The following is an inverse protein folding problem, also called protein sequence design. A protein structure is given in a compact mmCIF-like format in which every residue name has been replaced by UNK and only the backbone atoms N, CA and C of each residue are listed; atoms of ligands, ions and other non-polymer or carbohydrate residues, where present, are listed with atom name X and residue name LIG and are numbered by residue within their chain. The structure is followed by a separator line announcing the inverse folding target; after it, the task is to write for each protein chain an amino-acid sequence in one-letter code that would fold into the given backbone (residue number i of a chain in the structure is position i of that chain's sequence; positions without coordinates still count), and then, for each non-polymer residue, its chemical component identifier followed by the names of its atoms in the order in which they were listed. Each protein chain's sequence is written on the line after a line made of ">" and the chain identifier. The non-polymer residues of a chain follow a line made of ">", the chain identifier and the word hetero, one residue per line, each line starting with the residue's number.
data_IF_731413016126
#
_entry.id   IF_731413016126
#
_cell.length_a   1.000
_cell.length_b   1.000
_cell.length_c   1.000
_cell.angle_alpha   90.00
_cell.angle_beta   90.00
_cell.angle_gamma   90.00
#
_symmetry.space_group_name_H-M   'P 1'
#
loop_
_entity.id
_entity.type
_entity.pdbx_description
1 polymer ?
#
# COMPACT_ATOMS: atom_id res chain seq x y z
N UNK A 1 -49.64 31.77 -42.44
CA UNK A 1 -49.09 30.54 -43.46
C UNK A 1 -49.03 29.07 -42.87
N UNK A 2 -50.44 28.56 -42.50
CA UNK A 2 -50.58 27.35 -42.11
C UNK A 2 -50.72 26.06 -42.72
N UNK A 3 -50.74 24.93 -42.38
CA UNK A 3 -51.29 23.64 -42.50
C UNK A 3 -50.21 22.96 -43.88
N UNK A 4 -49.24 22.14 -44.11
CA UNK A 4 -50.38 20.70 -43.86
C UNK A 4 -49.80 19.50 -42.91
N UNK A 5 -49.87 18.68 -41.74
CA UNK A 5 -49.84 17.61 -41.50
C UNK A 5 -50.28 16.42 -42.36
N UNK A 6 -49.72 15.41 -42.81
CA UNK A 6 -50.62 13.78 -43.56
C UNK A 6 -49.65 13.46 -43.45
N UNK A 7 -49.09 12.09 -43.09
CA UNK A 7 -49.67 10.72 -43.07
C UNK A 7 -49.78 9.89 -44.24
N UNK A 8 -48.81 8.69 -44.22
CA UNK A 8 -49.09 6.97 -44.70
C UNK A 8 -49.19 6.82 -45.73
N UNK A 9 -49.30 5.61 -46.08
CA UNK A 9 -49.31 4.47 -47.31
C UNK A 9 -48.49 4.86 -48.33
N UNK A 10 -47.89 4.04 -48.56
CA UNK A 10 -48.64 2.10 -49.04
C UNK A 10 -47.19 1.36 -50.26
N UNK A 11 -46.97 -0.01 -49.29
CA UNK A 11 -46.43 -1.06 -49.23
C UNK A 11 -46.44 -1.44 -50.94
N UNK A 12 -45.45 -1.82 -51.66
CA UNK A 12 -45.71 -3.29 -52.21
C UNK A 12 -45.19 -3.39 -53.85
N UNK A 13 -44.71 -4.37 -54.27
CA UNK A 13 -44.35 -5.27 -55.52
C UNK A 13 -43.16 -4.76 -56.04
N UNK A 14 -42.11 -5.67 -56.35
CA UNK A 14 -41.68 -7.33 -56.57
C UNK A 14 -41.10 -7.92 -57.47
N UNK A 15 -40.40 -8.63 -56.69
CA UNK A 15 -39.31 -9.75 -57.75
C UNK A 15 -38.73 -9.20 -59.29
N UNK A 16 -37.70 -9.36 -59.47
CA UNK A 16 -37.09 -10.10 -60.68
C UNK A 16 -35.74 -10.23 -60.91
N UNK A 17 -35.12 -11.87 -60.24
CA UNK A 17 -34.06 -12.43 -60.77
C UNK A 17 -32.93 -11.56 -61.77
N UNK A 18 -31.47 -12.12 -61.37
CA UNK A 18 -30.38 -12.63 -61.50
C UNK A 18 -29.73 -12.02 -63.60
N UNK A 19 -28.81 -11.91 -63.51
CA UNK A 19 -27.19 -12.23 -63.85
C UNK A 19 -26.40 -11.32 -63.88
N UNK A 20 -25.58 -12.81 -63.42
CA UNK A 20 -23.90 -12.43 -62.62
C UNK A 20 -23.34 -11.83 -63.83
N UNK A 21 -22.00 -11.24 -63.76
CA UNK A 21 -21.09 -10.21 -64.37
C UNK A 21 -19.82 -9.19 -63.67
N UNK A 22 -19.12 -10.30 -62.85
CA UNK A 22 -17.44 -9.95 -62.55
C UNK A 22 -17.42 -8.44 -62.72
N UNK A 23 -17.36 -7.39 -61.98
CA UNK A 23 -16.14 -6.15 -62.00
C UNK A 23 -15.69 -6.16 -60.29
N UNK A 24 -14.43 -6.28 -60.20
CA UNK A 24 -13.40 -6.54 -59.38
C UNK A 24 -12.92 -4.61 -59.48
N UNK A 25 -13.48 -4.10 -58.17
CA UNK A 25 -12.91 -2.85 -58.02
C UNK A 25 -11.86 -3.11 -56.62
N UNK A 26 -10.91 -3.39 -56.87
CA UNK A 26 -10.19 -3.18 -56.18
C UNK A 26 -9.85 -1.75 -55.21
N UNK A 27 -10.18 -1.74 -54.32
CA UNK A 27 -10.40 -0.66 -53.24
C UNK A 27 -8.63 -0.88 -52.67
N UNK A 28 -8.27 0.56 -52.35
CA UNK A 28 -6.90 0.34 -51.91
C UNK A 28 -6.93 -0.06 -50.52
N UNK A 29 -6.68 -1.00 -50.02
CA UNK A 29 -6.37 -0.77 -48.45
C UNK A 29 -5.32 -0.12 -48.31
N UNK A 30 -6.54 0.99 -46.92
CA UNK A 30 -5.86 2.12 -45.73
C UNK A 30 -5.28 0.51 -45.24
N UNK A 31 -3.82 0.74 -44.69
CA UNK A 31 -3.35 0.33 -43.95
C UNK A 31 -3.69 0.57 -42.70
N UNK A 32 -3.90 -0.34 -41.45
CA UNK A 32 -4.27 0.05 -40.31
C UNK A 32 -3.33 0.12 -39.87
N UNK A 33 -3.15 1.69 -39.17
CA UNK A 33 -2.28 2.28 -37.88
C UNK A 33 -2.24 1.25 -37.16
N UNK A 34 -0.94 0.75 -36.63
CA UNK A 34 -1.06 0.00 -35.19
C UNK A 34 -1.74 0.70 -33.96
N UNK A 35 -2.88 0.22 -33.27
CA UNK A 35 -3.57 0.48 -32.37
C UNK A 35 -2.22 0.58 -31.33
N UNK A 36 -2.39 2.23 -30.75
CA UNK A 36 -1.31 2.52 -29.67
C UNK A 36 -1.23 1.27 -28.64
N UNK A 37 -0.20 0.55 -28.33
CA UNK A 37 -0.03 -0.33 -26.86
C UNK A 37 0.26 0.38 -25.81
N UNK A 38 -1.43 0.24 -25.16
CA UNK A 38 -1.52 0.43 -23.85
C UNK A 38 -0.51 0.17 -23.06
N UNK A 39 0.12 0.98 -22.27
CA UNK A 39 1.37 0.69 -21.25
C UNK A 39 0.07 0.18 -20.20
N UNK A 40 0.45 -1.15 -19.43
CA UNK A 40 -0.25 -1.24 -18.23
C UNK A 40 0.05 -0.36 -17.12
N UNK A 41 -1.28 0.36 -16.46
CA UNK A 41 -0.77 1.24 -15.26
C UNK A 41 -0.49 0.25 -14.68
N UNK A 42 0.56 0.50 -13.75
CA UNK A 42 1.06 -0.57 -11.91
C UNK A 42 -0.38 -0.67 -11.12
N UNK A 43 -0.45 -1.67 -10.35
CA UNK A 43 -1.38 -2.56 -9.68
C UNK A 43 -1.39 -1.36 -8.16
N UNK A 44 -2.10 -1.40 -7.52
CA UNK A 44 -2.41 -0.69 -6.74
C UNK A 44 -1.63 -0.69 -5.79
N UNK A 45 -0.46 0.31 -4.69
CA UNK A 45 0.37 0.50 -4.25
C UNK A 45 2.00 -0.21 -5.03
N UNK A 46 1.65 -0.41 -6.33
CA UNK A 46 3.27 -0.57 -6.95
C UNK A 46 3.56 0.53 -7.26
N UNK A 47 4.91 1.11 -6.17
CA UNK A 47 5.68 2.28 -6.70
C UNK A 47 6.93 2.21 -7.31
N UNK A 48 7.63 1.12 -7.86
CA UNK A 48 8.27 0.34 -8.06
C UNK A 48 9.12 1.73 -9.45
N UNK A 49 8.10 1.21 -9.90
CA UNK A 49 8.07 2.60 -11.30
C UNK A 49 8.66 4.19 -11.50
N UNK A 50 8.43 4.44 -9.78
CA UNK A 50 8.39 5.85 -9.84
C UNK A 50 10.50 6.07 -9.32
N UNK A 51 10.98 7.54 -9.81
CA UNK A 51 11.82 7.90 -9.50
C UNK A 51 11.85 8.35 -8.03
N UNK A 52 12.63 8.25 -6.98
CA UNK A 52 12.12 8.79 -5.19
C UNK A 52 13.20 9.74 -5.07
N UNK A 53 12.42 11.09 -4.04
CA UNK A 53 13.25 11.70 -3.87
C UNK A 53 12.86 11.87 -2.30
N UNK A 54 13.74 12.43 -1.35
CA UNK A 54 13.71 12.55 -0.10
C UNK A 54 12.76 13.98 0.03
N UNK A 55 12.07 13.80 1.19
CA UNK A 55 11.09 15.09 1.15
C UNK A 55 11.98 16.29 1.60
N UNK A 56 13.18 16.26 2.36
CA UNK A 56 13.74 17.37 2.98
C UNK A 56 14.68 17.96 1.31
N UNK A 57 14.62 17.09 0.54
CA UNK A 57 15.22 17.34 -0.94
C UNK A 57 14.58 18.23 -2.00
N UNK A 58 13.15 18.37 -1.70
CA UNK A 58 11.97 19.25 -2.39
C UNK A 58 12.04 20.60 -1.76
N UNK A 59 11.60 21.35 -2.79
CA UNK A 59 11.13 22.61 -1.89
C UNK A 59 10.77 22.87 -0.50
N UNK A 60 11.21 23.58 0.15
CA UNK A 60 10.76 23.91 1.57
C UNK A 60 8.94 23.61 2.05
N UNK A 61 8.57 24.20 0.94
CA UNK A 61 6.93 24.27 1.04
C UNK A 61 6.48 23.13 0.74
N UNK A 62 7.21 22.30 0.08
CA UNK A 62 6.71 20.65 0.65
C UNK A 62 6.43 19.73 1.74
N UNK A 63 7.32 20.43 2.30
CA UNK A 63 7.88 19.88 3.81
C UNK A 63 6.50 20.58 4.79
N UNK A 64 6.10 21.83 4.49
CA UNK A 64 5.10 22.63 5.20
C UNK A 64 4.05 22.04 4.67
N UNK A 65 3.48 21.23 3.54
CA UNK A 65 2.12 21.24 3.05
C UNK A 65 2.21 19.54 3.79
N UNK A 66 3.30 19.09 3.46
CA UNK A 66 3.19 17.47 4.73
C UNK A 66 2.72 17.13 5.85
N UNK A 67 3.61 18.17 6.51
CA UNK A 67 3.36 18.70 8.13
C UNK A 67 2.03 18.87 8.10
N UNK A 68 1.06 19.46 7.36
CA UNK A 68 -0.16 20.08 7.11
C UNK A 68 -1.11 18.41 6.96
N UNK A 69 -0.88 17.72 5.90
CA UNK A 69 -1.53 16.32 6.05
C UNK A 69 -1.34 15.60 7.19
N UNK A 70 -0.07 15.35 7.56
CA UNK A 70 0.05 14.56 8.77
C UNK A 70 -0.87 15.80 10.04
N UNK A 71 -1.14 16.69 10.10
CA UNK A 71 -2.11 17.18 11.46
C UNK A 71 -3.48 17.29 10.60
N UNK A 72 -3.92 16.74 9.41
CA UNK A 72 -5.43 16.86 9.10
C UNK A 72 -5.83 18.81 9.12
N UNK A 73 -4.97 19.25 8.57
CA UNK A 73 -5.01 20.85 8.18
C UNK A 73 -4.69 21.49 9.23
N UNK A 74 -5.15 22.89 9.48
CA UNK A 74 -6.11 23.45 8.40
C UNK A 74 -5.38 23.91 6.99
N UNK A 75 -5.76 22.91 6.23
CA UNK A 75 -5.74 23.23 4.23
C UNK A 75 -5.92 25.01 4.04
N UNK A 76 -4.61 25.49 3.29
CA UNK A 76 -4.80 27.08 2.66
C UNK A 76 -5.68 27.17 1.90
N UNK A 77 -5.91 25.98 1.02
CA UNK A 77 -6.60 26.19 0.10
C UNK A 77 -7.96 25.19 0.18
N UNK A 78 -9.41 25.74 -0.65
CA UNK A 78 -10.51 24.84 -0.70
C UNK A 78 -10.28 23.42 -1.61
N UNK A 79 -9.44 23.48 -2.58
CA UNK A 79 -9.22 22.65 -3.62
C UNK A 79 -8.36 21.25 -2.94
N UNK A 80 -7.73 22.04 -1.40
CA UNK A 80 -6.68 20.60 -0.54
C UNK A 80 -7.41 19.80 0.09
N UNK A 81 -7.12 17.88 0.25
CA UNK A 81 -7.76 17.49 0.34
C UNK A 81 -9.00 16.81 -0.01
N UNK A 82 -8.80 17.41 -1.72
CA UNK A 82 -9.74 16.47 -2.09
C UNK A 82 -9.19 15.57 -3.49
N UNK A 83 -10.29 14.41 -3.26
CA UNK A 83 -10.01 13.47 -4.43
C UNK A 83 -9.46 13.27 -5.91
N UNK A 84 -7.99 13.17 -6.29
CA UNK A 84 -7.23 13.40 -6.98
C UNK A 84 -7.78 11.29 -8.13
N UNK A 85 -8.15 12.09 -9.09
CA UNK A 85 -8.73 10.61 -9.98
C UNK A 85 -7.75 9.91 -10.52
N UNK A 86 -6.65 10.21 -11.09
CA UNK A 86 -5.50 10.00 -11.45
C UNK A 86 -6.16 9.56 -13.07
N UNK A 87 -6.56 10.34 -13.72
CA UNK A 87 -7.62 9.97 -14.92
C UNK A 87 -6.22 9.45 -16.13
N UNK A 88 -5.03 10.31 -16.01
CA UNK A 88 -3.94 10.01 -17.05
C UNK A 88 -3.53 8.65 -16.59
N UNK A 89 -3.73 7.42 -15.64
CA UNK A 89 -3.77 6.79 -15.34
C UNK A 89 -1.70 6.65 -15.08
N UNK A 90 -1.55 7.72 -14.44
CA UNK A 90 0.30 7.76 -14.19
C UNK A 90 0.50 7.05 -12.61
N UNK A 91 -0.38 7.27 -11.57
CA UNK A 91 -0.49 6.58 -10.23
C UNK A 91 -0.57 5.57 -10.30
N UNK A 92 -0.16 4.73 -9.70
CA UNK A 92 -0.98 2.94 -9.59
C UNK A 92 -2.30 3.18 -9.74
N UNK A 93 -3.06 2.11 -9.91
CA UNK A 93 -4.49 1.98 -10.45
C UNK A 93 -5.22 1.41 -8.86
N UNK A 94 -5.42 2.03 -8.14
CA UNK A 94 -6.56 1.93 -6.89
C UNK A 94 -7.80 2.42 -7.23
N UNK A 95 -8.75 2.12 -6.00
CA UNK A 95 -10.05 2.46 -5.92
C UNK A 95 -10.26 4.03 -6.01
N UNK A 96 -11.56 4.29 -6.64
CA UNK A 96 -12.31 5.94 -6.07
C UNK A 96 -12.11 6.46 -5.00
N UNK A 97 -11.46 7.42 -4.91
CA UNK A 97 -11.30 7.90 -3.41
C UNK A 97 -9.81 7.67 -2.61
N UNK A 98 -8.92 7.06 -3.26
CA UNK A 98 -7.60 6.59 -2.85
C UNK A 98 -6.55 7.84 -2.85
N UNK A 99 -6.56 8.08 -3.78
CA UNK A 99 -5.90 9.34 -3.98
C UNK A 99 -6.49 10.88 -3.65
N UNK A 100 -5.68 11.64 -2.68
CA UNK A 100 -6.34 13.48 -2.05
C UNK A 100 -4.54 14.17 -3.03
N UNK A 101 -5.37 15.18 -3.43
CA UNK A 101 -4.39 16.24 -3.65
C UNK A 101 -4.37 17.30 -2.78
N UNK A 102 -2.81 17.92 -2.69
CA UNK A 102 -2.42 18.98 -1.71
C UNK A 102 -1.71 20.06 -2.25
N UNK A 103 -2.04 21.19 -2.18
CA UNK A 103 -1.30 22.58 -2.64
C UNK A 103 0.12 22.47 -2.30
N UNK A 104 1.15 21.85 -3.03
CA UNK A 104 2.55 23.18 -2.19
C UNK A 104 2.58 24.40 -3.09
N UNK A 105 2.88 25.14 -1.92
CA UNK A 105 2.94 26.79 -2.10
C UNK A 105 4.38 27.05 -3.58
N UNK A 106 4.40 28.01 -4.20
CA UNK A 106 4.91 28.74 -4.66
C UNK A 106 5.30 29.92 -4.21
N UNK A 107 5.97 30.35 -3.86
CA UNK A 107 6.66 31.65 -3.06
C UNK A 107 6.17 32.61 -4.41
N UNK A 108 5.88 33.91 -3.90
CA UNK A 108 5.65 35.33 -5.14
C UNK A 108 4.37 35.45 -6.02
N UNK A 109 3.71 33.75 -6.19
CA UNK A 109 1.74 33.87 -6.56
C UNK A 109 0.94 34.16 -6.05
N UNK A 110 0.08 34.67 -6.56
CA UNK A 110 -1.38 34.99 -5.59
C UNK A 110 -2.42 33.52 -6.11
N UNK A 111 -1.87 32.87 -6.27
CA UNK A 111 -3.01 31.77 -7.05
C UNK A 111 -1.77 30.45 -6.66
N UNK A 112 -2.92 29.03 -6.41
CA UNK A 112 -2.10 27.63 -6.32
C UNK A 112 -0.56 27.14 -6.84
N UNK A 113 -0.42 27.69 -8.37
CA UNK A 113 0.81 27.40 -8.88
C UNK A 113 -0.15 26.04 -9.25
N UNK A 114 1.59 25.28 -9.80
CA UNK A 114 1.30 23.73 -10.39
C UNK A 114 2.10 23.17 -9.38
N UNK A 115 2.70 23.28 -8.06
CA UNK A 115 3.10 22.29 -7.67
C UNK A 115 1.88 21.59 -5.98
N UNK A 116 2.12 20.31 -6.67
CA UNK A 116 1.06 19.61 -5.55
C UNK A 116 1.95 17.96 -4.94
N UNK A 117 1.42 17.99 -3.33
CA UNK A 117 1.58 16.27 -3.18
C UNK A 117 0.11 15.42 -3.20
N UNK A 118 0.44 14.72 -3.80
CA UNK A 118 -0.76 13.55 -3.80
C UNK A 118 -0.39 12.56 -3.12
N UNK A 119 -1.59 12.37 -2.06
CA UNK A 119 -0.92 11.55 -0.80
C UNK A 119 -2.21 10.41 -1.17
N UNK A 120 -1.61 9.00 -1.00
CA UNK A 120 -2.66 7.72 -0.86
C UNK A 120 -2.84 6.80 0.27
N UNK A 121 -3.88 6.42 0.19
CA UNK A 121 -4.23 5.68 1.63
C UNK A 121 -3.64 4.41 2.02
N UNK A 122 -2.96 3.97 1.44
CA UNK A 122 -1.32 3.30 1.50
C UNK A 122 -0.20 3.79 2.05
N UNK A 123 0.01 4.80 2.42
CA UNK A 123 0.76 5.98 2.87
C UNK A 123 1.72 6.37 2.09
N UNK A 124 1.54 6.15 0.76
CA UNK A 124 2.57 7.05 -0.33
C UNK A 124 2.30 8.84 -0.36
N UNK A 125 3.30 9.12 -0.53
CA UNK A 125 3.22 10.52 -1.53
C UNK A 125 3.83 10.45 -2.33
N UNK A 126 3.26 11.47 -3.24
CA UNK A 126 3.82 11.65 -5.06
C UNK A 126 4.21 13.20 -5.07
N UNK A 127 5.00 13.49 -5.44
CA UNK A 127 5.46 15.31 -5.55
C UNK A 127 5.07 15.39 -6.58
N UNK A 128 4.05 15.94 -7.83
CA UNK A 128 4.40 16.89 -9.02
C UNK A 128 5.01 18.20 -9.12
N UNK A 129 5.96 18.73 -9.67
CA UNK A 129 5.94 20.12 -10.02
C UNK A 129 5.34 20.53 -10.98
N UNK A 130 4.83 20.24 -11.73
CA UNK A 130 3.97 20.09 -13.41
C UNK A 130 2.54 19.85 -13.14
N UNK A 131 1.74 20.38 -12.37
CA UNK A 131 0.78 19.95 -12.46
C UNK A 131 0.06 19.16 -13.18
N UNK A 132 0.26 17.46 -12.34
CA UNK A 132 0.29 15.93 -13.01
C UNK A 132 0.63 16.05 -13.91
N UNK A 133 1.43 16.31 -14.47
CA UNK A 133 2.37 15.92 -15.62
C UNK A 133 3.52 14.80 -15.99
N UNK A 134 4.21 15.31 -15.07
CA UNK A 134 5.03 13.77 -14.13
C UNK A 134 4.80 13.78 -12.45
N UNK A 135 5.21 12.99 -11.93
CA UNK A 135 5.56 12.38 -10.59
C UNK A 135 7.09 11.30 -10.11
N UNK A 136 7.24 12.62 -8.54
CA UNK A 136 8.55 11.84 -8.24
C UNK A 136 7.67 10.59 -6.84
N UNK A 137 8.14 9.99 -5.82
CA UNK A 137 8.09 9.28 -4.89
C UNK A 137 8.49 9.84 -3.52
N UNK A 138 7.39 10.67 -2.40
CA UNK A 138 8.54 11.13 -1.48
C UNK A 138 8.92 10.13 -0.41
N UNK A 139 9.95 10.21 -0.47
CA UNK A 139 10.46 9.29 0.86
C UNK A 139 10.75 10.46 1.90
N UNK A 140 9.78 9.85 3.02
CA UNK A 140 9.32 10.60 3.98
C UNK A 140 10.30 9.96 5.14
N UNK A 141 11.10 10.49 5.75
CA UNK A 141 12.32 9.78 6.97
C UNK A 141 11.34 9.16 8.26
N UNK A 142 10.58 8.77 8.09
CA UNK A 142 9.65 8.25 9.00
C UNK A 142 8.70 7.26 8.68
N UNK A 143 9.07 6.71 7.54
CA UNK A 143 8.47 5.71 6.63
C UNK A 143 6.98 5.75 6.00
N UNK A 144 6.22 6.75 5.19
CA UNK A 144 5.49 7.10 4.45
C UNK A 144 5.84 7.25 2.58
N UNK A 145 6.72 6.55 2.02
CA UNK A 145 6.28 5.60 0.99
C UNK A 145 5.83 4.23 1.51
N UNK A 146 4.98 3.44 1.33
CA UNK A 146 4.77 2.06 1.39
C UNK A 146 6.46 1.46 1.76
N UNK A 147 6.78 1.07 2.70
CA UNK A 147 8.39 1.10 3.01
C UNK A 147 7.91 -0.42 1.94
N UNK A 148 8.72 -0.91 0.96
CA UNK A 148 8.84 -2.27 0.37
C UNK A 148 8.51 -3.00 1.89
N UNK A 149 7.62 -3.95 1.65
CA UNK A 149 7.35 -4.46 3.42
C UNK A 149 8.43 -4.81 4.24
N UNK A 150 8.46 -4.43 4.94
CA UNK A 150 10.04 -4.15 5.69
C UNK A 150 9.98 -5.42 5.92
N UNK A 151 11.31 -6.08 5.69
CA UNK A 151 11.62 -7.84 5.92
C UNK A 151 11.13 -8.27 6.81
N UNK A 152 10.06 -9.15 6.39
CA UNK A 152 9.49 -9.72 8.11
C UNK A 152 10.14 -9.84 8.88
N UNK A 153 10.35 -9.55 10.23
CA UNK A 153 11.60 -9.51 10.90
C UNK A 153 11.94 -11.32 11.52
N UNK A 154 13.09 -11.19 11.08
CA UNK A 154 13.85 -12.47 10.66
C UNK A 154 13.06 -13.77 12.32
N UNK A 155 13.45 -15.03 12.21
CA UNK A 155 13.07 -15.77 13.02
C UNK A 155 14.24 -15.27 13.85
N UNK A 156 13.36 -15.07 15.14
CA UNK A 156 14.72 -14.90 16.48
C UNK A 156 14.61 -13.63 16.61
N UNK A 157 14.03 -12.30 16.01
CA UNK A 157 14.38 -10.92 16.01
C UNK A 157 13.12 -10.62 17.28
N UNK A 158 14.03 -10.50 18.34
CA UNK A 158 13.05 -9.61 19.61
C UNK A 158 12.77 -8.14 19.29
N UNK A 159 13.01 -7.42 18.84
CA UNK A 159 13.54 -5.84 18.42
C UNK A 159 11.94 -5.12 18.69
N UNK A 160 11.13 -5.89 18.19
CA UNK A 160 9.89 -5.20 18.91
C UNK A 160 9.29 -5.55 19.66
N UNK A 161 9.84 -6.36 20.80
CA UNK A 161 8.95 -6.84 22.03
C UNK A 161 9.68 -5.69 22.92
N UNK A 162 8.88 -5.67 24.26
CA UNK A 162 9.08 -5.18 25.58
C UNK A 162 10.19 -6.32 26.22
N UNK A 163 11.28 -5.57 27.02
CA UNK A 163 12.61 -7.03 27.30
C UNK A 163 12.00 -7.15 28.95
N UNK A 164 12.01 -7.94 29.47
CA UNK A 164 11.88 -7.84 30.73
C UNK A 164 13.09 -9.24 31.22
N UNK A 165 13.79 -8.93 32.61
CA UNK A 165 15.14 -9.17 32.96
C UNK A 165 14.61 -10.49 33.37
N UNK A 166 15.24 -12.26 33.31
CA UNK A 166 15.25 -13.39 33.30
C UNK A 166 14.64 -13.02 35.70
N UNK A 167 15.68 -12.19 36.19
CA UNK A 167 15.57 -12.49 37.67
C UNK A 167 14.34 -11.93 38.10
N UNK A 168 13.30 -10.97 37.07
CA UNK A 168 12.51 -10.37 37.58
C UNK A 168 11.00 -11.34 37.57
N UNK A 169 11.27 -12.14 36.25
CA UNK A 169 10.27 -13.27 36.12
C UNK A 169 9.60 -13.96 37.72
N UNK A 170 8.54 -14.71 37.53
CA UNK A 170 8.07 -15.50 39.03
C UNK A 170 9.49 -16.73 39.29
N UNK A 171 9.08 -17.42 39.88
CA UNK A 171 9.99 -19.14 40.04
C UNK A 171 10.06 -19.85 39.19
N UNK A 172 8.15 -20.16 38.73
CA UNK A 172 8.07 -21.55 37.91
C UNK A 172 8.26 -20.57 36.43
N UNK A 173 8.34 -19.86 35.92
CA UNK A 173 8.80 -19.30 34.78
C UNK A 173 10.59 -18.70 34.57
N UNK A 174 11.57 -18.93 35.66
CA UNK A 174 12.88 -18.60 35.75
C UNK A 174 13.42 -20.45 35.46
N UNK A 175 12.31 -21.46 35.71
CA UNK A 175 12.35 -22.65 35.82
C UNK A 175 12.24 -23.09 34.31
N UNK A 176 11.35 -23.04 34.47
CA UNK A 176 10.75 -23.39 32.55
C UNK A 176 11.88 -22.96 31.80
N UNK A 177 12.56 -21.60 31.93
CA UNK A 177 13.56 -20.76 30.99
C UNK A 177 14.72 -22.02 30.89
N UNK A 178 15.10 -21.93 32.70
CA UNK A 178 15.92 -23.25 32.41
C UNK A 178 15.82 -24.42 31.59
N UNK A 179 14.68 -24.83 31.88
CA UNK A 179 14.96 -26.05 31.21
C UNK A 179 14.73 -26.03 29.75
N UNK A 180 14.23 -24.94 28.95
CA UNK A 180 14.44 -24.99 27.49
C UNK A 180 15.50 -24.29 27.36
N UNK A 181 16.54 -23.56 27.84
CA UNK A 181 17.94 -23.51 27.60
C UNK A 181 18.76 -24.67 27.82
N UNK A 182 18.23 -25.79 28.65
CA UNK A 182 18.97 -27.17 29.25
C UNK A 182 18.73 -27.57 28.07
N UNK A 183 17.68 -27.68 26.99
CA UNK A 183 17.39 -29.01 25.85
C UNK A 183 16.22 -29.77 26.09
N UNK A 184 15.09 -29.02 27.16
CA UNK A 184 13.91 -29.80 27.11
C UNK A 184 12.93 -29.65 26.57
N UNK A 185 12.20 -30.81 25.39
CA UNK A 185 11.41 -30.36 24.93
C UNK A 185 9.59 -30.10 25.33
N UNK A 186 9.40 -28.61 24.89
CA UNK A 186 8.36 -28.47 25.35
C UNK A 186 7.12 -28.42 24.47
N UNK A 187 6.02 -28.38 24.34
CA UNK A 187 4.99 -28.64 22.77
C UNK A 187 4.97 -27.46 22.24
N UNK A 188 4.71 -27.52 21.06
CA UNK A 188 5.07 -26.47 19.82
C UNK A 188 3.75 -25.46 20.23
N UNK A 189 4.78 -24.45 19.81
CA UNK A 189 3.91 -23.45 20.29
C UNK A 189 3.37 -23.00 18.66
N UNK A 190 2.27 -22.50 18.54
CA UNK A 190 1.11 -21.95 17.12
C UNK A 190 1.26 -20.69 17.18
N UNK A 191 1.95 -19.42 16.65
CA UNK A 191 2.08 -17.79 16.79
C UNK A 191 0.66 -17.65 15.76
N UNK A 192 -0.25 -18.09 16.76
CA UNK A 192 -1.66 -17.44 16.12
C UNK A 192 -1.82 -15.98 16.65
N UNK A 193 -1.24 -15.45 17.63
CA UNK A 193 -1.74 -14.15 17.86
C UNK A 193 -0.82 -13.04 17.11
N UNK A 194 0.18 -13.92 16.09
CA UNK A 194 1.20 -12.84 15.10
C UNK A 194 1.46 -11.78 15.30
N UNK A 195 2.26 -11.97 17.17
CA UNK A 195 2.91 -11.35 17.53
C UNK A 195 4.49 -11.27 17.45
N UNK A 196 4.77 -12.51 17.82
CA UNK A 196 6.50 -13.26 17.01
C UNK A 196 6.47 -13.38 16.33
N UNK A 197 7.50 -13.28 15.42
CA UNK A 197 8.07 -12.75 13.94
C UNK A 197 7.60 -14.30 13.25
N UNK A 198 7.37 -14.42 12.34
CA UNK A 198 6.65 -15.59 11.45
C UNK A 198 7.54 -16.68 11.04
N UNK A 199 7.97 -17.85 11.58
CA UNK A 199 8.75 -18.77 11.57
C UNK A 199 8.31 -20.22 11.07
N UNK A 200 9.61 -21.17 10.57
CA UNK A 200 8.86 -22.47 10.18
C UNK A 200 7.92 -23.14 11.47
N UNK A 201 7.32 -24.26 11.01
CA UNK A 201 6.11 -24.90 11.40
C UNK A 201 7.61 -25.65 12.57
N UNK A 202 7.08 -25.48 14.13
CA UNK A 202 7.99 -25.78 15.15
C UNK A 202 8.84 -25.60 15.57
N UNK A 203 9.15 -24.42 15.18
CA UNK A 203 10.52 -23.13 15.64
C UNK A 203 10.53 -22.81 17.20
N UNK A 204 8.84 -22.51 17.26
CA UNK A 204 8.69 -21.77 18.43
C UNK A 204 8.16 -23.53 19.68
N UNK A 205 9.02 -23.35 21.04
CA UNK A 205 8.24 -24.28 21.53
C UNK A 205 7.41 -23.90 22.80
N UNK A 206 6.74 -24.28 23.32
CA UNK A 206 5.81 -23.59 24.46
C UNK A 206 6.57 -24.47 25.93
N UNK A 207 6.42 -24.07 27.19
CA UNK A 207 6.55 -23.88 28.28
C UNK A 207 5.87 -23.42 29.33
N UNK A 208 4.86 -24.96 30.01
CA UNK A 208 3.85 -23.67 31.09
C UNK A 208 4.69 -23.40 32.20
N UNK A 209 4.42 -22.60 33.00
CA UNK A 209 5.29 -21.37 33.91
C UNK A 209 4.14 -21.26 35.11
N UNK A 210 3.52 -21.74 35.02
CA UNK A 210 2.32 -21.67 35.97
C UNK A 210 0.70 -21.87 35.37
N UNK A 211 -0.40 -21.15 36.14
CA UNK A 211 -1.51 -21.34 35.82
C UNK A 211 -1.48 -20.25 34.41
N UNK A 212 -1.23 -19.01 34.28
CA UNK A 212 -1.64 -18.56 33.18
C UNK A 212 -0.43 -17.91 32.65
N UNK A 213 0.88 -17.73 32.92
CA UNK A 213 2.26 -17.74 32.67
C UNK A 213 2.59 -18.88 31.50
N UNK A 214 3.48 -18.51 30.32
CA UNK A 214 3.99 -18.97 29.79
C UNK A 214 5.01 -18.79 29.82
N UNK A 215 6.16 -19.54 29.41
CA UNK A 215 7.35 -19.45 28.56
C UNK A 215 7.71 -19.90 27.46
N UNK A 216 7.91 -19.40 26.11
CA UNK A 216 7.68 -19.61 24.63
C UNK A 216 9.82 -19.52 24.45
N UNK A 217 10.23 -20.78 23.73
CA UNK A 217 11.75 -20.55 23.29
C UNK A 217 11.09 -20.90 21.85
N UNK A 218 12.30 -20.00 21.37
CA UNK A 218 12.89 -20.45 19.69
C UNK A 218 14.01 -20.97 19.85
N UNK A 219 14.12 -21.75 18.38
CA UNK A 219 14.94 -22.68 18.04
C UNK A 219 16.36 -21.73 18.19
N UNK A 220 16.82 -20.56 17.80
CA UNK A 220 17.80 -19.53 17.41
C UNK A 220 18.08 -19.00 19.02
N UNK A 221 17.09 -19.86 19.98
CA UNK A 221 17.69 -19.77 22.09
C UNK A 221 17.17 -18.58 22.37
N UNK A 222 16.26 -17.43 21.50
CA UNK A 222 15.52 -16.54 21.99
C UNK A 222 14.09 -16.97 23.12
N UNK A 223 14.17 -16.21 24.29
CA UNK A 223 12.98 -16.45 25.06
C UNK A 223 12.14 -15.83 25.83
N UNK A 224 10.65 -16.16 25.65
CA UNK A 224 9.53 -14.78 24.95
C UNK A 224 8.57 -15.27 26.76
N UNK A 225 8.26 -14.33 27.59
CA UNK A 225 7.35 -14.57 28.51
C UNK A 225 5.63 -13.50 28.01
N UNK A 226 4.91 -14.65 28.39
CA UNK A 226 3.65 -14.16 28.55
C UNK A 226 3.26 -14.22 30.12
N UNK A 227 2.72 -13.41 30.63
CA UNK A 227 2.08 -13.17 32.15
C UNK A 227 1.21 -13.68 32.32
N UNK A 228 0.06 -13.50 30.84
CA UNK A 228 -1.45 -13.21 30.93
C UNK A 228 -1.79 -13.98 29.48
N UNK A 229 -1.52 -15.55 29.14
CA UNK A 229 -2.13 -16.41 28.58
C UNK A 229 -2.17 -16.05 27.67
N UNK A 230 -1.27 -15.40 26.53
CA UNK A 230 -0.89 -14.89 25.48
C UNK A 230 -1.32 -13.04 24.81
N UNK A 231 -2.22 -12.59 25.64
CA UNK A 231 -2.26 -11.19 25.99
C UNK A 231 -1.31 -10.50 25.40
N UNK A 232 -0.06 -10.42 26.52
CA UNK A 232 0.85 -9.61 25.87
C UNK A 232 2.40 -10.77 26.03
N UNK A 233 3.28 -10.07 25.50
CA UNK A 233 4.59 -10.77 24.84
C UNK A 233 5.91 -9.72 25.34
N UNK A 234 6.69 -10.76 26.07
CA UNK A 234 7.74 -9.76 26.72
C UNK A 234 9.11 -10.62 25.75
N UNK A 235 10.27 -10.21 25.71
CA UNK A 235 11.54 -10.87 25.61
C UNK A 235 12.29 -10.64 26.74
N UNK A 236 12.70 -12.31 27.07
CA UNK A 236 13.54 -12.53 28.35
C UNK A 236 14.79 -12.01 27.75
N UNK A 237 15.45 -11.00 28.86
CA UNK A 237 16.80 -10.90 29.07
C UNK A 237 17.68 -12.06 30.00
N UNK A 238 18.18 -12.97 29.47
CA UNK A 238 18.64 -13.93 30.07
C UNK A 238 20.01 -13.83 30.49
N UNK A 239 20.76 -12.78 30.07
CA UNK A 239 21.97 -12.40 30.25
C UNK A 239 22.53 -11.12 31.48
N UNK A 240 20.87 -11.18 32.22
CA UNK A 240 21.28 -10.08 33.68
C UNK A 240 21.44 -10.64 34.64
#
# INVERSE_FOLDING_TARGET
>A
MGNHRSRIVTMLLGLLVALAGGFGLTAPAVGAEPAPVAVAQAECGDTSGFDTTPLGELPPEATDTYDLIQSDGPYPYPEDDTVFQNREGILPDCEEGYYHEYTVETPGLDHRGARRIVAGSGGEYFYTSDHYESFTLIETGDGGGSPDPEPAPECGDTSGLESVALSSLPAEAQDAVADAQGGATGTTYENREGVLPDCEAGYYQLFEAGAEDRVIAGDGGEIFYTPDRYATFQAVDTES
#
